data_IF_535360553197
#
_entry.id   IF_535360553197
#
_cell.length_a   1.000
_cell.length_b   1.000
_cell.length_c   1.000
_cell.angle_alpha   90.00
_cell.angle_beta   90.00
_cell.angle_gamma   90.00
#
_symmetry.space_group_name_H-M   'P 1'
#
loop_
_entity.id
_entity.type
_entity.pdbx_description
1 polymer ?
#
# COMPACT_ATOMS: atom_id res chain seq x y z
N UNK A 1 -31.64 1.82 3.29
CA UNK A 1 -30.67 1.41 3.94
C UNK A 1 -29.90 2.55 4.40
N UNK A 2 -29.83 1.38 5.80
CA UNK A 2 -28.76 2.54 6.54
C UNK A 2 -27.43 1.89 6.52
N UNK A 3 -26.24 2.54 6.13
CA UNK A 3 -25.13 1.47 5.94
C UNK A 3 -24.86 1.89 7.46
N UNK A 4 -25.12 0.26 8.18
CA UNK A 4 -24.20 0.36 9.67
C UNK A 4 -23.24 0.69 9.47
N UNK A 5 -22.69 1.54 10.69
CA UNK A 5 -21.36 2.21 10.88
C UNK A 5 -20.54 0.83 11.40
N UNK A 6 -19.07 0.62 10.87
CA UNK A 6 -18.86 -0.65 11.54
C UNK A 6 -18.06 -0.42 12.94
N UNK A 7 -18.38 -1.57 13.52
CA UNK A 7 -18.45 -1.74 14.69
C UNK A 7 -17.43 -2.22 15.31
N UNK A 8 -16.35 -2.56 14.68
CA UNK A 8 -15.09 -3.29 15.09
C UNK A 8 -13.68 -2.40 13.73
N UNK A 9 -12.72 -2.60 14.53
CA UNK A 9 -11.15 -2.11 13.47
C UNK A 9 -10.98 -2.67 12.59
N UNK A 10 -11.47 -4.26 12.73
CA UNK A 10 -10.97 -4.91 11.62
C UNK A 10 -12.23 -4.66 10.39
N UNK A 11 -13.64 -4.39 10.58
CA UNK A 11 -14.45 -4.06 9.55
C UNK A 11 -14.23 -2.72 8.89
N UNK A 12 -13.35 -1.41 9.39
CA UNK A 12 -12.82 -0.51 8.90
C UNK A 12 -11.78 -0.78 8.05
N UNK A 13 -10.49 -1.64 8.77
CA UNK A 13 -9.63 -2.31 7.63
C UNK A 13 -9.88 -3.04 6.51
N UNK A 14 -11.05 -3.88 6.53
CA UNK A 14 -11.91 -4.80 5.52
C UNK A 14 -12.36 -3.43 4.84
N UNK A 15 -13.02 -2.38 4.90
CA UNK A 15 -13.60 -1.35 4.10
C UNK A 15 -12.88 -0.42 3.28
N UNK A 16 -11.38 -0.96 3.35
CA UNK A 16 -10.57 -0.15 2.95
C UNK A 16 -10.55 -0.80 1.15
N UNK A 17 -10.67 0.41 0.42
CA UNK A 17 -10.61 0.22 -1.28
C UNK A 17 -8.93 -0.32 -1.77
N UNK A 18 -8.71 -1.28 -1.75
CA UNK A 18 -7.42 -1.52 -2.49
C UNK A 18 -7.62 -2.63 -3.34
N UNK A 19 -6.99 -1.62 -4.83
CA UNK A 19 -6.93 -2.22 -5.97
C UNK A 19 -6.51 -3.46 -6.16
N UNK A 20 -7.08 -4.26 -6.98
CA UNK A 20 -6.91 -5.75 -7.23
C UNK A 20 -5.36 -5.96 -7.54
N UNK A 21 -4.61 -4.80 -8.42
CA UNK A 21 -3.25 -4.55 -9.25
C UNK A 21 -2.53 -4.09 -7.82
N UNK A 22 -2.52 -3.89 -6.85
CA UNK A 22 -2.08 -3.13 -5.80
C UNK A 22 -1.63 -4.04 -4.37
N UNK A 23 -0.38 -5.42 -4.96
CA UNK A 23 -0.49 -6.38 -4.18
C UNK A 23 0.09 -6.02 -2.68
N UNK A 24 0.98 -4.95 -3.01
CA UNK A 24 1.84 -4.38 -1.73
C UNK A 24 0.98 -4.05 -0.60
N UNK A 25 0.00 -3.23 -0.96
CA UNK A 25 -1.30 -2.50 -0.35
C UNK A 25 -2.07 -3.78 0.31
N UNK A 26 -2.49 -5.04 -0.66
CA UNK A 26 -3.16 -5.83 -0.19
C UNK A 26 -2.39 -6.38 0.71
N UNK A 27 -1.37 -6.69 0.52
CA UNK A 27 -0.36 -7.38 1.56
C UNK A 27 -0.72 -6.72 3.01
N UNK A 28 -0.01 -5.68 3.01
CA UNK A 28 -0.13 -4.67 4.16
C UNK A 28 -1.81 -4.96 4.74
N UNK A 29 -2.63 -4.31 4.39
CA UNK A 29 -4.49 -4.57 4.31
C UNK A 29 -4.18 -6.02 5.59
N UNK A 30 -3.43 -7.08 4.88
CA UNK A 30 -4.00 -8.39 5.41
C UNK A 30 -3.05 -8.91 6.65
N UNK A 31 -1.63 -7.95 7.00
CA UNK A 31 -1.40 -7.90 7.65
C UNK A 31 -1.36 -7.25 9.04
N UNK A 32 -2.45 -6.36 8.68
CA UNK A 32 -2.93 -5.43 9.89
C UNK A 32 -4.48 -6.50 10.35
N UNK A 33 -5.23 -7.08 9.28
CA UNK A 33 -6.21 -7.85 9.90
C UNK A 33 -6.09 -9.01 10.69
N UNK A 34 -4.68 -9.59 10.38
CA UNK A 34 -3.49 -10.54 11.01
C UNK A 34 -3.54 -10.14 12.42
N UNK A 35 -2.75 -9.08 12.77
CA UNK A 35 -2.76 -8.62 13.73
C UNK A 35 -3.92 -7.99 14.76
N UNK A 36 -4.39 -7.18 14.46
CA UNK A 36 -5.88 -7.45 15.05
C UNK A 36 -6.69 -8.45 15.35
N UNK A 37 -6.67 -9.78 14.24
CA UNK A 37 -7.05 -11.07 15.26
C UNK A 37 -6.01 -11.98 16.47
N UNK A 38 -4.86 -10.87 16.36
CA UNK A 38 -3.98 -11.69 17.84
C UNK A 38 -4.63 -10.67 19.14
N UNK A 39 -5.16 -9.99 19.23
CA UNK A 39 -5.83 -8.66 20.06
C UNK A 39 -5.16 -7.49 20.00
N UNK A 40 -4.45 -7.20 18.64
CA UNK A 40 -3.89 -5.98 18.50
C UNK A 40 -5.53 -4.72 17.94
N UNK A 41 -6.01 -4.76 18.44
CA UNK A 41 -7.36 -4.49 18.16
C UNK A 41 -7.35 -3.16 18.74
N UNK A 42 -6.75 -2.48 19.43
CA UNK A 42 -6.85 -0.87 19.40
C UNK A 42 -6.46 0.25 18.28
N UNK A 43 -7.50 1.19 17.90
CA UNK A 43 -7.44 1.75 16.67
C UNK A 43 -6.25 2.40 16.62
N UNK A 44 -5.64 3.22 17.82
CA UNK A 44 -4.32 3.75 17.82
C UNK A 44 -3.00 2.97 17.26
N UNK A 45 -2.63 1.81 18.13
CA UNK A 45 -1.84 0.70 17.84
C UNK A 45 -2.26 0.29 16.66
N UNK A 46 -3.01 0.17 15.70
CA UNK A 46 -3.26 -0.34 14.29
C UNK A 46 -2.77 0.53 13.49
N UNK A 47 -3.40 2.23 13.92
CA UNK A 47 -2.43 3.35 13.00
C UNK A 47 -1.05 2.92 12.89
N UNK A 48 -0.46 2.81 14.28
CA UNK A 48 0.93 2.95 14.72
C UNK A 48 1.79 1.52 13.40
N UNK A 49 0.78 0.38 13.80
CA UNK A 49 1.33 -0.82 13.26
C UNK A 49 1.37 -0.26 11.82
N UNK A 50 0.61 0.63 10.92
CA UNK A 50 0.51 0.42 9.96
C UNK A 50 1.35 1.59 9.40
N UNK A 51 2.29 2.56 10.16
CA UNK A 51 3.14 3.57 9.10
C UNK A 51 4.32 2.47 8.96
N UNK A 52 4.74 2.09 10.12
CA UNK A 52 5.96 1.25 9.23
C UNK A 52 5.94 0.34 8.15
N UNK A 53 4.98 -0.50 7.54
CA UNK A 53 4.56 -1.31 6.02
C UNK A 53 4.80 0.20 5.38
N UNK A 54 3.98 0.75 5.16
CA UNK A 54 3.54 2.04 4.20
C UNK A 54 4.41 2.92 4.43
N UNK A 55 5.65 3.54 4.92
CA UNK A 55 6.89 3.62 4.81
C UNK A 55 7.94 2.70 3.87
N UNK A 56 8.40 1.55 4.10
CA UNK A 56 8.38 0.81 3.81
C UNK A 56 7.94 0.56 1.69
N UNK A 57 6.68 0.45 1.65
CA UNK A 57 6.76 0.45 0.80
C UNK A 57 6.61 1.72 0.10
N UNK A 58 6.30 2.90 0.30
CA UNK A 58 6.38 4.30 -0.07
C UNK A 58 7.91 4.22 -0.80
N UNK A 59 8.96 3.90 0.11
CA UNK A 59 10.09 4.08 0.00
C UNK A 59 10.74 3.00 -1.35
N UNK A 60 10.01 1.69 -1.43
CA UNK A 60 10.02 1.08 -2.60
C UNK A 60 10.00 1.20 -3.77
N UNK A 61 8.46 2.09 -4.02
CA UNK A 61 7.90 2.89 -4.95
C UNK A 61 8.40 3.70 -5.68
N UNK A 62 8.96 4.83 -4.83
CA UNK A 62 9.73 6.29 -4.99
C UNK A 62 11.34 5.73 -5.73
N UNK A 63 11.83 4.70 -4.96
CA UNK A 63 13.09 3.75 -6.09
C UNK A 63 12.96 3.13 -7.44
N UNK A 64 12.23 2.26 -7.48
CA UNK A 64 11.35 1.78 -8.47
C UNK A 64 10.37 3.19 -9.97
N UNK A 65 10.60 4.01 -9.15
CA UNK A 65 10.01 4.83 -10.15
C UNK A 65 11.07 5.82 -10.61
N UNK A 66 11.99 5.78 -9.86
CA UNK A 66 13.33 6.97 -10.01
C UNK A 66 13.84 5.72 -11.27
N UNK A 67 13.62 4.54 -10.75
CA UNK A 67 14.38 4.06 -11.81
C UNK A 67 14.14 3.53 -13.28
N UNK A 68 12.30 3.76 -13.24
CA UNK A 68 11.43 3.47 -14.10
C UNK A 68 11.75 5.13 -15.41
N UNK A 69 11.86 5.78 -14.27
CA UNK A 69 11.86 7.42 -15.24
C UNK A 69 13.57 7.27 -16.23
N UNK A 70 14.62 6.63 -15.36
CA UNK A 70 15.78 6.67 -15.68
C UNK A 70 15.82 5.93 -17.40
N UNK A 71 15.60 4.91 -17.09
CA UNK A 71 14.96 3.97 -18.21
C UNK A 71 14.51 4.46 -19.36
N UNK A 72 13.31 5.18 -19.30
CA UNK A 72 12.55 5.46 -20.17
C UNK A 72 13.40 6.72 -20.77
N UNK A 73 13.97 7.77 -20.18
CA UNK A 73 14.88 8.76 -20.66
C UNK A 73 16.42 8.00 -21.41
N UNK A 74 16.60 6.97 -21.12
CA UNK A 74 17.98 6.03 -21.32
C UNK A 74 17.20 5.40 -23.06
N UNK A 75 16.16 4.80 -22.97
CA UNK A 75 15.25 4.03 -24.12
C UNK A 75 14.86 5.70 -25.50
N UNK A 76 15.03 6.77 -25.12
CA UNK A 76 13.85 7.61 -25.80
C UNK A 76 15.73 8.33 -26.40
N UNK A 77 16.69 8.49 -25.36
CA UNK A 77 18.10 8.94 -26.37
C UNK A 77 18.37 8.15 -27.26
N UNK A 78 18.15 6.44 -26.57
CA UNK A 78 18.50 5.49 -28.02
C UNK A 78 17.94 5.24 -29.15
N UNK A 79 16.55 5.72 -28.97
CA UNK A 79 15.37 6.05 -30.57
C UNK A 79 16.11 7.34 -31.52
N UNK A 80 16.31 8.41 -30.24
CA UNK A 80 16.85 9.90 -31.23
C UNK A 80 18.39 9.67 -31.53
N UNK A 81 18.98 9.18 -30.96
CA UNK A 81 20.36 8.45 -31.16
C UNK A 81 20.43 7.75 -33.08
N UNK A 82 19.41 6.84 -33.01
CA UNK A 82 19.19 6.06 -34.11
C UNK A 82 18.38 6.37 -35.19
N UNK A 83 17.88 7.64 -35.08
CA UNK A 83 16.75 8.09 -36.25
C UNK A 83 17.54 9.41 -36.56
#
# INVERSE_FOLDING_TARGET
MSEEAPSTVSEVVESWNVPAEAVVAARIRNNILVAIERGYDDPQLVADLAVGPLVMALGQLEVELADARRRIEDLERTIEARG
#
